data_IF_708064795158
#
_entry.id   IF_708064795158
#
_cell.length_a   1.000
_cell.length_b   1.000
_cell.length_c   1.000
_cell.angle_alpha   90.00
_cell.angle_beta   90.00
_cell.angle_gamma   90.00
#
_symmetry.space_group_name_H-M   'P 1'
#
loop_
_entity.id
_entity.type
_entity.pdbx_description
1 polymer ?
#
# COMPACT_ATOMS: atom_id res chain seq x y z
N UNK A 1 -11.65 -23.34 9.11
CA UNK A 1 -10.69 -23.24 8.15
C UNK A 1 -9.52 -22.54 8.53
N UNK A 2 -8.25 -22.72 8.70
CA UNK A 2 -7.67 -21.80 9.00
C UNK A 2 -7.16 -20.75 8.25
N UNK A 3 -7.50 -19.70 8.23
CA UNK A 3 -6.72 -18.09 7.38
C UNK A 3 -5.49 -18.07 8.08
N UNK A 4 -4.21 -18.92 8.22
CA UNK A 4 -3.07 -18.51 8.03
C UNK A 4 -2.38 -17.68 6.68
N UNK A 5 -2.83 -16.61 6.45
CA UNK A 5 -2.65 -15.75 5.68
C UNK A 5 -1.66 -14.87 6.45
N UNK A 6 0.14 -14.89 5.32
CA UNK A 6 0.73 -13.88 6.00
C UNK A 6 0.06 -12.52 6.34
N UNK A 7 0.16 -12.17 7.37
CA UNK A 7 0.59 -10.69 7.43
C UNK A 7 1.19 -9.74 6.54
N UNK A 8 1.23 -8.68 6.16
CA UNK A 8 2.35 -8.01 4.99
C UNK A 8 2.80 -7.78 5.94
N UNK A 9 4.71 -8.02 5.69
CA UNK A 9 5.57 -7.66 6.63
C UNK A 9 5.46 -5.89 6.63
N UNK A 10 6.27 -5.45 7.42
CA UNK A 10 6.00 -3.97 8.34
C UNK A 10 7.09 -4.07 7.34
N UNK A 11 8.08 -4.46 7.83
CA UNK A 11 9.60 -3.91 7.12
C UNK A 11 10.40 -5.12 6.27
N UNK A 12 11.15 -4.57 5.56
CA UNK A 12 12.27 -5.74 4.36
C UNK A 12 12.38 -6.63 4.84
N UNK A 13 11.85 -7.47 3.99
CA UNK A 13 12.03 -9.16 4.29
C UNK A 13 12.82 -9.25 2.87
N UNK A 14 14.09 -10.80 3.16
CA UNK A 14 13.90 -11.58 1.85
C UNK A 14 13.40 -12.18 1.03
N UNK A 15 13.14 -12.17 -0.04
CA UNK A 15 12.56 -12.94 -1.10
C UNK A 15 13.32 -13.64 -2.02
N UNK A 16 12.45 -14.91 -1.93
CA UNK A 16 12.90 -15.94 -3.04
C UNK A 16 12.57 -15.02 -4.59
N UNK A 17 13.41 -15.20 -5.74
CA UNK A 17 13.44 -14.44 -6.52
C UNK A 17 12.82 -15.17 -7.80
N UNK A 18 12.83 -16.23 -7.79
CA UNK A 18 12.07 -17.56 -8.28
C UNK A 18 10.32 -17.59 -8.07
N UNK A 19 9.93 -17.04 -6.77
CA UNK A 19 8.55 -16.67 -6.62
C UNK A 19 8.02 -15.60 -7.61
N UNK A 20 8.89 -15.06 -7.83
CA UNK A 20 8.57 -13.36 -8.98
C UNK A 20 8.62 -13.66 -9.91
N UNK A 21 9.28 -14.62 -10.54
CA UNK A 21 9.24 -14.24 -12.25
C UNK A 21 8.26 -15.70 -12.66
N UNK A 22 8.39 -16.34 -11.69
CA UNK A 22 7.01 -17.72 -12.16
C UNK A 22 5.83 -17.17 -12.86
N UNK A 23 5.35 -16.10 -12.11
CA UNK A 23 4.07 -15.61 -13.24
C UNK A 23 4.17 -15.15 -14.26
N UNK A 24 5.14 -14.34 -14.47
CA UNK A 24 5.47 -13.52 -15.97
C UNK A 24 6.77 -14.14 -16.96
N UNK A 25 7.27 -15.28 -16.65
CA UNK A 25 8.54 -15.41 -17.06
C UNK A 25 9.39 -14.55 -17.38
N UNK A 26 9.03 -13.44 -16.81
CA UNK A 26 9.99 -12.55 -16.50
C UNK A 26 10.39 -11.09 -15.50
N UNK A 27 11.51 -11.38 -14.53
CA UNK A 27 11.66 -10.84 -13.86
C UNK A 27 11.59 -9.57 -13.65
N UNK A 28 11.64 -8.89 -14.65
CA UNK A 28 12.10 -7.19 -14.70
C UNK A 28 10.22 -6.75 -15.29
N UNK A 29 8.97 -7.69 -15.72
CA UNK A 29 8.15 -7.90 -16.21
C UNK A 29 7.41 -7.85 -14.82
N UNK A 30 7.90 -8.85 -14.06
CA UNK A 30 6.84 -8.92 -12.45
C UNK A 30 7.62 -7.37 -11.64
N UNK A 31 8.35 -7.11 -11.77
CA UNK A 31 9.03 -5.84 -11.43
C UNK A 31 8.28 -4.40 -11.81
N UNK A 32 7.99 -4.28 -12.82
CA UNK A 32 7.05 -3.36 -13.72
C UNK A 32 5.63 -3.49 -12.82
N UNK A 33 5.21 -4.70 -12.96
CA UNK A 33 4.14 -4.95 -12.46
C UNK A 33 3.68 -4.38 -10.94
N UNK A 34 4.40 -4.87 -9.65
CA UNK A 34 4.74 -4.47 -8.64
C UNK A 34 4.78 -3.20 -8.54
N UNK A 35 5.68 -2.38 -9.35
CA UNK A 35 5.93 -1.18 -9.14
C UNK A 35 4.53 0.02 -9.56
N UNK A 36 3.73 -0.12 -10.61
CA UNK A 36 2.77 -0.04 -10.53
C UNK A 36 1.61 0.09 -10.04
N UNK A 37 1.62 -0.98 -9.30
CA UNK A 37 0.68 -1.13 -8.40
C UNK A 37 0.70 -0.93 -6.87
N UNK A 38 2.28 -0.58 -6.71
CA UNK A 38 3.06 0.19 -5.58
C UNK A 38 2.78 1.31 -5.32
N UNK A 39 2.36 2.21 -6.67
CA UNK A 39 1.92 3.39 -6.80
C UNK A 39 0.39 3.99 -6.83
N UNK A 40 -0.25 3.06 -7.08
CA UNK A 40 -1.71 3.10 -7.26
C UNK A 40 -2.04 2.93 -6.00
N UNK A 41 -1.27 1.82 -4.65
CA UNK A 41 -1.27 1.82 -3.11
C UNK A 41 -1.30 3.22 -2.66
N UNK A 42 0.17 3.35 -3.22
CA UNK A 42 0.76 4.76 -2.20
C UNK A 42 -0.58 6.06 -3.20
N UNK A 43 -1.09 6.57 -3.39
CA UNK A 43 -1.76 7.19 -4.45
C UNK A 43 -3.47 6.92 -3.45
N UNK A 44 -3.74 6.18 -3.40
CA UNK A 44 -5.14 5.87 -2.27
C UNK A 44 -4.78 6.20 -1.33
N UNK A 45 -3.51 5.85 -0.63
CA UNK A 45 -3.19 5.84 0.63
C UNK A 45 -2.85 7.48 1.12
N UNK A 46 -2.46 7.66 0.34
CA UNK A 46 -2.31 10.15 0.01
C UNK A 46 -3.84 10.47 -0.05
N UNK A 47 -4.18 10.61 -0.36
CA UNK A 47 -5.41 10.64 -1.01
C UNK A 47 -6.65 10.29 0.60
N UNK A 48 -6.68 9.11 0.64
CA UNK A 48 -7.49 8.88 2.14
C UNK A 48 -6.81 9.43 3.27
N UNK A 49 -5.63 9.78 3.79
CA UNK A 49 -4.41 10.55 4.81
C UNK A 49 -5.01 11.90 4.19
N UNK A 50 -5.28 12.71 3.26
CA UNK A 50 -5.18 13.69 3.10
C UNK A 50 -6.94 14.00 3.16
N UNK A 51 -7.93 13.24 2.56
CA UNK A 51 -9.08 13.24 3.26
C UNK A 51 -9.67 13.41 4.91
N UNK A 52 -9.37 12.21 5.75
CA UNK A 52 -8.99 12.28 7.00
C UNK A 52 -8.78 13.62 7.47
N UNK A 53 -7.15 14.20 6.77
CA UNK A 53 -6.68 15.17 7.84
C UNK A 53 -7.37 16.45 7.30
N UNK A 54 -8.34 16.37 6.16
CA UNK A 54 -9.44 17.58 5.46
C UNK A 54 -10.16 17.49 6.47
N UNK A 55 -10.41 16.85 7.49
CA UNK A 55 -11.85 17.50 8.56
C UNK A 55 -11.17 17.96 9.54
N UNK A 56 -9.88 17.94 9.78
CA UNK A 56 -9.63 18.86 11.27
C UNK A 56 -9.21 20.58 10.75
N UNK A 57 -9.30 20.85 9.45
CA UNK A 57 -8.97 22.33 8.99
C UNK A 57 -9.93 22.83 9.58
N UNK A 58 -10.38 23.45 10.77
CA UNK A 58 -11.06 24.57 11.21
C UNK A 58 -10.24 25.69 11.74
N UNK A 59 -11.22 26.70 11.48
CA UNK A 59 -10.10 27.88 11.67
C UNK A 59 -10.21 29.19 12.92
N UNK A 60 -10.60 28.08 14.05
CA UNK A 60 -11.51 28.81 15.56
C UNK A 60 -10.58 28.36 16.56
N UNK A 61 -9.72 28.90 17.30
CA UNK A 61 -9.30 29.28 18.70
C UNK A 61 -10.31 28.59 19.70
N UNK A 62 -10.28 27.47 19.69
CA UNK A 62 -11.26 27.09 21.08
C UNK A 62 -11.01 25.19 21.14
N UNK A 63 -11.06 25.05 22.95
CA UNK A 63 -10.94 24.17 23.02
C UNK A 63 -11.05 22.65 22.32
N UNK A 64 -11.63 22.84 21.33
CA UNK A 64 -11.82 21.37 20.18
C UNK A 64 -10.47 21.81 19.48
N UNK A 65 -10.08 22.75 19.25
CA UNK A 65 -8.33 22.78 18.90
C UNK A 65 -7.13 21.44 19.37
N UNK A 66 -7.81 21.15 20.87
CA UNK A 66 -7.05 20.47 21.68
C UNK A 66 -7.27 18.54 21.07
N UNK A 67 -8.69 18.71 21.12
CA UNK A 67 -9.28 17.27 20.69
C UNK A 67 -8.74 16.53 19.14
N UNK A 68 -8.88 18.25 18.44
CA UNK A 68 -8.66 17.87 17.07
C UNK A 68 -7.33 17.33 16.62
N UNK A 69 -6.33 18.00 16.82
CA UNK A 69 -4.86 18.00 17.63
C UNK A 69 -4.26 16.07 17.86
N UNK A 70 -5.36 15.72 18.74
CA UNK A 70 -5.01 14.70 18.86
C UNK A 70 -5.44 13.39 18.45
N UNK A 71 -6.38 13.42 17.59
CA UNK A 71 -7.01 12.53 16.50
C UNK A 71 -6.24 12.60 15.51
N UNK A 72 -5.51 14.10 14.92
CA UNK A 72 -4.89 13.66 13.90
C UNK A 72 -3.45 13.21 14.21
N UNK A 73 -3.07 12.89 15.27
CA UNK A 73 -1.63 12.57 15.75
C UNK A 73 -1.88 11.06 15.64
N UNK A 74 -3.00 10.48 16.31
CA UNK A 74 -3.78 8.83 16.48
C UNK A 74 -4.04 8.32 14.62
N UNK A 75 -4.19 9.50 13.81
CA UNK A 75 -4.73 9.14 11.81
C UNK A 75 -3.04 9.15 11.72
N UNK A 76 -2.39 9.94 11.74
CA UNK A 76 -0.90 9.91 11.25
C UNK A 76 -0.09 8.36 12.12
N UNK A 77 -0.36 8.58 13.35
CA UNK A 77 0.34 7.10 13.46
C UNK A 77 0.28 5.94 12.83
N UNK A 78 -1.30 6.04 12.78
CA UNK A 78 -1.96 4.57 12.08
C UNK A 78 -1.15 4.90 10.56
N UNK A 79 -0.67 5.81 10.01
CA UNK A 79 -0.48 5.56 8.97
C UNK A 79 0.52 5.54 8.26
N UNK A 80 1.78 5.69 9.30
CA UNK A 80 3.11 5.63 9.40
C UNK A 80 3.33 4.13 10.33
N UNK A 81 2.68 3.08 10.97
CA UNK A 81 2.79 2.12 11.03
C UNK A 81 2.05 0.87 10.21
N UNK A 82 1.51 1.36 8.88
CA UNK A 82 1.02 0.43 8.00
C UNK A 82 2.40 0.16 6.83
N UNK A 83 2.25 -0.72 6.30
CA UNK A 83 2.86 -1.43 5.85
C UNK A 83 3.69 -0.50 4.29
N UNK A 84 4.66 -0.52 4.20
CA UNK A 84 4.85 0.55 2.81
C UNK A 84 4.40 -0.05 1.66
N UNK A 85 3.99 0.46 0.07
CA UNK A 85 3.15 0.40 -0.75
C UNK A 85 3.94 -0.40 -1.57
N UNK A 86 5.03 -0.79 -1.45
CA UNK A 86 5.91 -1.73 -2.38
C UNK A 86 6.19 -2.69 -1.51
N UNK A 87 5.72 -3.45 -0.29
CA UNK A 87 5.23 -4.61 0.52
C UNK A 87 3.84 -5.25 -0.23
N UNK A 88 3.25 -4.39 0.31
CA UNK A 88 1.98 -4.59 -0.05
C UNK A 88 1.58 -5.26 -1.41
N UNK A 89 1.83 -4.38 -2.82
CA UNK A 89 1.93 -4.44 -3.93
C UNK A 89 2.74 -5.98 -3.92
N UNK A 90 3.93 -5.99 -3.44
CA UNK A 90 4.77 -7.52 -3.03
C UNK A 90 3.62 -8.60 -3.17
N UNK A 91 2.92 -8.51 -1.96
CA UNK A 91 1.62 -9.44 -1.26
C UNK A 91 0.90 -10.21 -2.47
N UNK A 92 0.10 -8.87 -3.23
CA UNK A 92 -0.89 -8.69 -3.51
C UNK A 92 -0.46 -9.40 -4.98
N UNK A 93 0.52 -8.97 -5.84
CA UNK A 93 1.42 -9.76 -6.82
C UNK A 93 1.62 -11.13 -6.53
N UNK A 94 2.09 -11.66 -5.16
CA UNK A 94 2.74 -13.04 -4.96
C UNK A 94 0.89 -14.06 -4.75
N UNK A 95 0.02 -13.46 -4.12
CA UNK A 95 -1.28 -13.96 -3.54
C UNK A 95 -2.41 -13.54 -5.10
N UNK A 96 -1.62 -13.34 -6.36
CA UNK A 96 -2.99 -13.43 -7.53
C UNK A 96 -3.91 -11.91 -7.47
N UNK A 97 -3.54 -11.26 -6.49
CA UNK A 97 -4.69 -10.06 -6.63
C UNK A 97 -4.34 -9.23 -7.50
N UNK A 98 -3.53 -8.79 -8.43
CA UNK A 98 -3.06 -7.98 -9.35
C UNK A 98 -3.07 -8.96 -10.74
N UNK A 99 -4.56 -8.21 -11.49
CA UNK A 99 -4.46 -8.45 -12.98
C UNK A 99 -3.37 -7.79 -13.75
N UNK A 100 -2.98 -7.63 -14.47
CA UNK A 100 -2.12 -7.36 -15.32
C UNK A 100 -2.07 -8.15 -16.85
N UNK A 101 -1.75 -6.93 -17.80
CA UNK A 101 -2.07 -7.15 -19.38
C UNK A 101 -0.74 -6.18 -19.70
N UNK A 102 -0.36 -7.57 -20.55
CA UNK A 102 0.98 -6.66 -21.47
C UNK A 102 0.60 -6.78 -23.03
N UNK A 103 0.15 -5.59 -23.70
CA UNK A 103 -0.35 -5.81 -24.56
C UNK A 103 0.27 -6.04 -26.32
N UNK A 104 1.81 -5.70 -25.99
CA UNK A 104 2.85 -6.81 -27.03
C UNK A 104 2.68 -8.27 -27.19
N UNK A 105 1.84 -9.12 -25.92
CA UNK A 105 2.04 -10.11 -26.21
C UNK A 105 0.47 -10.99 -26.27
N UNK A 106 -0.70 -10.01 -26.16
CA UNK A 106 -1.49 -10.27 -26.32
C UNK A 106 -2.39 -9.53 -27.68
N UNK A 107 -1.54 -9.51 -28.82
CA UNK A 107 -1.81 -9.45 -29.89
C UNK A 107 -2.11 -10.68 -31.06
#
# INVERSE_FOLDING_TARGET
MNTNKPAVPNTTVTRNVNDLDQKTGNIYESLVIISKRANQISNNMKEELHGKLAEFASSNDNLEEIFENREQIEISKHYERMPKPSLIAVDEFLNDKIYHRNPAKDL
#
